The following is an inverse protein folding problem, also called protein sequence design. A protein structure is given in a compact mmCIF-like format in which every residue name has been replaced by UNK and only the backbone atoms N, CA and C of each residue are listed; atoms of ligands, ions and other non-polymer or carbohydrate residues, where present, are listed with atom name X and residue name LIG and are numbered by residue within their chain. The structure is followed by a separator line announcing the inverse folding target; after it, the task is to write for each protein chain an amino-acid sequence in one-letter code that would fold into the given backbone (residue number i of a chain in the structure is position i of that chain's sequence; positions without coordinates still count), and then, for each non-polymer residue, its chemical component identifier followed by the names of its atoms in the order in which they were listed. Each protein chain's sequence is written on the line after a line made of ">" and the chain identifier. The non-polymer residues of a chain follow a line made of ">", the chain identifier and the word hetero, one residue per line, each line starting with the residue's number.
data_IF_888333735955
#
_entry.id   IF_888333735955
#
_cell.length_a   1.000
_cell.length_b   1.000
_cell.length_c   1.000
_cell.angle_alpha   90.00
_cell.angle_beta   90.00
_cell.angle_gamma   90.00
#
_symmetry.space_group_name_H-M   'P 1'
#
loop_
_entity.id
_entity.type
_entity.pdbx_description
1 polymer ?
#
# COMPACT_ATOMS: atom_id res chain seq x y z
N UNK A 1 19.36 6.95 -52.79
CA UNK A 1 19.59 6.74 -51.94
C UNK A 1 18.57 6.72 -50.90
N UNK A 2 17.72 6.06 -50.20
CA UNK A 2 17.08 6.19 -49.20
C UNK A 2 17.30 5.17 -48.09
N UNK A 3 16.94 5.67 -46.82
CA UNK A 3 17.82 5.18 -45.39
C UNK A 3 16.33 3.87 -45.20
N UNK A 4 17.21 2.96 -44.26
CA UNK A 4 16.26 2.14 -43.70
C UNK A 4 16.15 2.77 -42.83
N UNK A 5 14.85 2.53 -42.04
CA UNK A 5 13.99 3.18 -41.09
C UNK A 5 13.84 1.15 -40.67
N UNK A 6 14.79 1.43 -39.23
CA UNK A 6 13.96 -0.01 -38.94
C UNK A 6 12.96 0.24 -37.98
N UNK A 7 11.93 -1.05 -37.86
CA UNK A 7 10.71 -0.89 -37.05
C UNK A 7 11.28 -0.83 -35.39
N UNK A 8 11.09 -0.21 -34.61
CA UNK A 8 11.23 -0.31 -33.67
C UNK A 8 9.91 -1.47 -32.84
N UNK A 9 10.40 -2.45 -31.72
CA UNK A 9 9.86 -3.42 -31.66
C UNK A 9 8.58 -3.52 -31.33
N UNK A 10 7.51 -4.65 -31.72
CA UNK A 10 6.43 -4.58 -31.38
C UNK A 10 6.38 -6.03 -30.13
N UNK A 11 5.14 -5.19 -29.23
CA UNK A 11 4.57 -6.41 -28.17
C UNK A 11 3.23 -5.62 -28.11
N UNK A 12 2.29 -6.11 -27.95
CA UNK A 12 1.70 -6.86 -27.64
C UNK A 12 0.46 -7.60 -29.03
N UNK A 13 0.81 -8.46 -29.58
CA UNK A 13 -0.23 -8.98 -30.06
C UNK A 13 -0.40 -10.37 -29.45
N UNK A 14 -1.86 -10.67 -28.61
CA UNK A 14 -2.46 -11.75 -28.26
C UNK A 14 -3.31 -12.59 -29.25
N UNK A 15 -2.28 -13.33 -30.16
CA UNK A 15 -3.26 -13.87 -31.37
C UNK A 15 -3.48 -15.52 -30.66
N UNK A 16 -4.92 -15.48 -30.36
CA UNK A 16 -4.95 -16.50 -29.62
C UNK A 16 -5.32 -16.69 -27.98
N UNK A 17 -5.54 -15.17 -27.44
CA UNK A 17 -6.24 -15.21 -26.24
C UNK A 17 -6.46 -13.78 -25.51
N UNK A 18 -6.90 -13.44 -24.33
CA UNK A 18 -8.00 -12.88 -24.25
C UNK A 18 -7.53 -11.82 -23.04
N UNK A 19 -7.80 -10.71 -23.10
CA UNK A 19 -7.41 -9.65 -22.20
C UNK A 19 -8.82 -9.25 -21.35
N UNK A 20 -8.27 -9.42 -19.61
CA UNK A 20 -9.30 -9.39 -18.74
C UNK A 20 -9.17 -8.24 -18.51
N UNK A 21 -10.25 -6.87 -18.04
CA UNK A 21 -9.88 -5.51 -17.71
C UNK A 21 -11.23 -5.92 -16.28
N UNK A 22 -10.53 -5.56 -15.04
CA UNK A 22 -11.49 -4.82 -14.18
C UNK A 22 -11.82 -3.90 -14.03
N UNK A 23 -12.60 -3.01 -14.04
CA UNK A 23 -12.93 -1.43 -14.08
C UNK A 23 -13.53 -1.52 -12.78
N UNK A 24 -13.10 -0.72 -11.80
CA UNK A 24 -13.30 -0.34 -11.01
C UNK A 24 -13.71 1.30 -10.40
N UNK A 25 -14.81 1.49 -9.40
CA UNK A 25 -14.99 3.33 -9.17
C UNK A 25 -13.82 3.80 -8.92
N UNK A 26 -13.56 4.82 -9.08
CA UNK A 26 -12.71 5.54 -9.29
C UNK A 26 -13.01 6.80 -7.80
N UNK A 27 -11.72 5.95 -6.33
CA UNK A 27 -12.21 6.96 -5.18
C UNK A 27 -11.61 8.23 -5.07
N UNK A 28 -12.73 9.06 -4.24
CA UNK A 28 -11.95 10.71 -4.37
C UNK A 28 -10.91 10.30 -3.17
N UNK A 29 -10.02 11.82 -3.60
CA UNK A 29 -8.76 11.90 -2.52
C UNK A 29 -7.48 11.96 -2.70
N UNK A 30 -6.34 12.26 -2.00
CA UNK A 30 -4.72 12.31 -2.42
C UNK A 30 -4.63 10.70 -2.31
N UNK A 31 -3.98 10.19 -3.55
CA UNK A 31 -2.80 8.79 -2.55
C UNK A 31 -1.84 9.18 -2.44
N UNK A 32 -1.76 8.54 -1.57
CA UNK A 32 -0.66 8.62 -0.13
C UNK A 32 0.84 8.35 -0.91
N UNK A 33 0.87 7.35 -1.59
CA UNK A 33 2.69 7.06 -2.53
C UNK A 33 2.56 6.70 -3.65
N UNK A 34 3.26 6.62 -4.38
CA UNK A 34 3.90 6.60 -5.44
C UNK A 34 4.91 5.22 -5.86
N UNK A 35 5.00 4.38 -6.51
CA UNK A 35 6.27 3.18 -6.90
C UNK A 35 7.19 3.73 -7.40
N UNK A 36 6.98 5.07 -8.40
CA UNK A 36 8.04 5.71 -8.77
C UNK A 36 8.91 6.77 -8.35
N UNK A 37 7.67 7.60 -7.90
CA UNK A 37 8.06 9.06 -7.32
C UNK A 37 7.70 9.01 -5.79
N UNK A 38 8.21 10.30 -5.22
CA UNK A 38 8.22 10.32 -3.95
C UNK A 38 6.98 10.66 -3.45
N UNK A 39 6.48 9.79 -1.77
CA UNK A 39 5.18 10.08 -1.42
C UNK A 39 4.40 11.11 -0.98
N UNK A 40 3.74 11.54 -1.38
CA UNK A 40 3.07 12.88 -1.23
C UNK A 40 2.78 12.61 0.44
N UNK A 41 2.44 11.37 0.98
CA UNK A 41 1.70 11.34 2.36
C UNK A 41 3.40 12.27 3.42
N UNK A 42 4.48 12.44 3.00
CA UNK A 42 5.66 13.01 3.81
C UNK A 42 5.49 14.26 3.84
N UNK A 43 4.76 15.15 2.80
CA UNK A 43 5.00 16.38 2.22
C UNK A 43 3.27 16.90 3.45
N UNK A 44 2.57 16.19 4.05
CA UNK A 44 1.76 16.46 4.75
C UNK A 44 1.79 16.84 5.83
N UNK A 45 1.52 17.63 6.86
CA UNK A 45 1.63 18.27 8.14
C UNK A 45 1.63 17.01 8.86
N UNK A 46 2.15 17.36 9.90
CA UNK A 46 2.40 16.04 11.34
C UNK A 46 1.02 15.58 11.80
N UNK A 47 -0.29 17.03 12.11
CA UNK A 47 -1.24 16.50 12.35
C UNK A 47 -2.38 15.66 11.17
N UNK A 48 -2.41 16.22 10.31
CA UNK A 48 -2.82 15.42 9.15
C UNK A 48 -2.10 13.69 8.63
N UNK A 49 -0.75 13.65 9.19
CA UNK A 49 0.07 12.39 9.07
C UNK A 49 -0.88 11.10 9.93
N UNK A 50 -0.69 12.10 11.12
CA UNK A 50 -1.46 11.06 12.37
C UNK A 50 -2.76 10.94 12.68
N UNK A 51 -4.00 11.99 11.96
CA UNK A 51 -5.06 11.45 11.42
C UNK A 51 -4.96 10.39 10.66
N UNK A 52 -4.25 10.50 9.30
CA UNK A 52 -4.12 9.13 8.09
C UNK A 52 -3.88 8.20 9.28
N UNK A 53 -2.90 8.16 10.05
CA UNK A 53 -2.25 6.56 10.77
C UNK A 53 -3.30 6.21 11.66
N UNK A 54 -3.93 6.93 12.33
CA UNK A 54 -5.47 6.78 13.32
C UNK A 54 -6.34 6.19 12.30
N UNK A 55 -6.46 6.69 10.96
CA UNK A 55 -7.77 6.11 10.07
C UNK A 55 -7.41 4.56 9.80
N UNK A 56 -6.06 4.63 9.30
CA UNK A 56 -5.13 3.49 8.83
C UNK A 56 -5.22 2.31 9.72
N UNK A 57 -5.16 2.39 10.90
CA UNK A 57 -4.98 1.42 11.99
C UNK A 57 -6.32 0.98 12.32
N UNK A 58 -7.57 1.74 12.13
CA UNK A 58 -9.24 1.61 12.34
C UNK A 58 -9.25 0.39 11.22
N UNK A 59 -8.93 1.04 9.88
CA UNK A 59 -9.80 0.76 8.82
C UNK A 59 -8.87 -0.60 8.26
N UNK A 60 -7.59 -0.79 8.88
CA UNK A 60 -6.58 -1.86 7.95
C UNK A 60 -7.17 -3.43 9.23
N UNK A 61 -7.46 -2.97 10.28
CA UNK A 61 -8.13 -4.12 11.13
C UNK A 61 -9.40 -4.48 10.56
N UNK A 62 -10.58 -3.62 10.44
CA UNK A 62 -11.67 -4.05 9.81
C UNK A 62 -11.56 -4.94 8.74
N UNK A 63 -10.44 -4.45 7.72
CA UNK A 63 -10.30 -5.25 6.59
C UNK A 63 -9.62 -6.42 6.62
N UNK A 64 -9.12 -6.26 8.05
CA UNK A 64 -7.97 -7.83 7.90
C UNK A 64 -9.20 -8.80 9.08
N UNK A 65 -10.16 -8.44 9.61
CA UNK A 65 -11.04 -8.87 10.57
C UNK A 65 -11.85 -9.76 9.04
N UNK A 66 -12.36 -9.26 8.10
CA UNK A 66 -13.27 -9.80 6.74
C UNK A 66 -11.79 -10.50 6.14
N UNK A 67 -10.68 -11.08 6.59
CA UNK A 67 -9.75 -12.14 5.96
C UNK A 67 -9.30 -11.19 4.30
N UNK A 68 -9.48 -9.85 4.47
CA UNK A 68 -8.95 -9.02 3.25
C UNK A 68 -7.73 -8.47 3.75
N UNK A 69 -6.86 -8.62 2.23
CA UNK A 69 -5.66 -7.55 2.30
C UNK A 69 -5.41 -6.93 0.61
N UNK A 70 -5.21 -5.76 0.86
CA UNK A 70 -4.33 -5.38 -0.60
C UNK A 70 -3.09 -5.93 -1.09
N UNK A 71 -2.56 -6.12 -2.36
CA UNK A 71 -1.27 -6.49 -2.71
C UNK A 71 -0.26 -5.35 -2.82
N UNK A 72 0.83 -5.52 -2.53
CA UNK A 72 1.74 -4.46 -2.07
C UNK A 72 1.41 -3.51 -1.20
N UNK A 73 1.77 -4.30 0.02
CA UNK A 73 1.76 -3.27 1.45
C UNK A 73 2.60 -1.86 1.03
N UNK A 74 2.36 -0.71 0.98
CA UNK A 74 2.38 0.96 0.88
C UNK A 74 1.39 1.32 0.87
N UNK A 75 2.47 3.38 1.26
CA UNK A 75 1.26 4.60 0.95
C UNK A 75 1.24 4.39 -0.91
N UNK A 76 1.66 3.56 -1.76
CA UNK A 76 0.90 3.30 -3.02
C UNK A 76 -0.15 2.58 -2.88
N UNK A 77 -0.36 2.17 -2.24
CA UNK A 77 -1.71 1.17 -2.27
C UNK A 77 -2.81 2.07 -1.54
N UNK A 78 -2.92 3.07 -1.24
CA UNK A 78 -3.84 3.89 -0.19
C UNK A 78 -4.44 5.08 -0.71
N UNK A 79 -5.38 5.58 -0.30
CA UNK A 79 -5.99 6.90 -0.97
C UNK A 79 -6.79 7.72 0.34
N UNK A 80 -6.52 8.83 0.32
CA UNK A 80 -6.95 9.80 1.48
C UNK A 80 -8.08 10.36 1.17
N UNK A 81 -9.04 11.08 1.57
CA UNK A 81 -10.45 11.78 1.30
C UNK A 81 -10.54 12.48 2.74
N UNK A 82 -10.03 13.40 2.67
CA UNK A 82 -10.09 14.26 3.79
C UNK A 82 -11.05 14.89 4.02
N UNK A 83 -12.37 15.01 3.11
CA UNK A 83 -13.41 15.34 3.13
C UNK A 83 -14.58 14.64 4.02
N UNK A 84 -14.42 12.95 3.57
CA UNK A 84 -15.34 12.11 4.34
C UNK A 84 -14.37 11.57 5.37
N UNK A 85 -12.87 11.87 6.22
CA UNK A 85 -12.20 11.29 6.66
C UNK A 85 -12.16 9.50 6.26
N UNK A 86 -11.88 9.47 5.33
CA UNK A 86 -12.06 7.98 4.83
C UNK A 86 -10.38 7.67 4.11
N UNK A 87 -9.98 6.53 4.37
CA UNK A 87 -8.83 6.22 3.80
C UNK A 87 -9.03 4.73 3.19
N UNK A 88 -8.93 4.64 1.71
CA UNK A 88 -9.21 3.66 0.82
C UNK A 88 -8.00 2.64 0.30
N UNK A 89 -8.29 1.62 0.47
CA UNK A 89 -7.69 0.33 -0.08
C UNK A 89 -7.69 0.21 -1.18
N UNK A 90 -6.63 -0.16 -2.31
CA UNK A 90 -6.49 -0.16 -3.21
C UNK A 90 -5.48 -1.20 -4.34
N UNK A 91 -5.68 -1.70 -5.12
CA UNK A 91 -4.85 -2.48 -5.65
C UNK A 91 -4.75 -3.80 -5.14
N UNK A 92 -6.49 -4.71 -4.82
CA UNK A 92 -6.66 -6.36 -4.79
C UNK A 92 -6.37 -6.73 -6.47
N UNK A 93 -5.43 -7.45 -6.75
CA UNK A 93 -5.25 -8.33 -7.65
C UNK A 93 -4.97 -9.58 -7.48
N UNK A 94 -4.85 -10.09 -6.16
CA UNK A 94 -4.83 -11.58 -6.20
C UNK A 94 -5.92 -12.09 -4.83
N UNK A 95 -7.14 -12.84 -5.54
CA UNK A 95 -7.76 -13.35 -4.64
C UNK A 95 -7.31 -13.95 -3.46
N UNK A 96 -6.22 -14.18 -3.03
CA UNK A 96 -5.97 -15.00 -2.10
C UNK A 96 -6.17 -14.31 -0.61
N UNK A 97 -7.30 -14.25 -0.06
CA UNK A 97 -8.13 -13.63 1.14
C UNK A 97 -8.57 -14.88 1.23
N UNK A 98 -7.86 -15.43 3.03
CA UNK A 98 -7.93 -16.73 3.54
C UNK A 98 -6.84 -17.82 3.82
N UNK A 99 -5.94 -17.48 2.93
CA UNK A 99 -4.37 -18.85 3.52
C UNK A 99 -3.43 -18.08 4.52
N UNK A 100 -3.50 -16.79 5.14
CA UNK A 100 -3.32 -16.84 6.43
C UNK A 100 -3.59 -17.42 7.14
N UNK A 101 -3.58 -18.81 7.98
CA UNK A 101 -4.31 -19.13 9.40
C UNK A 101 -4.95 -18.06 10.25
N UNK A 102 -5.83 -17.73 10.79
CA UNK A 102 -5.22 -16.83 11.98
C UNK A 102 -4.17 -17.55 12.95
N UNK A 103 -2.87 -17.45 12.36
CA UNK A 103 -2.18 -17.69 13.22
C UNK A 103 -1.81 -16.35 13.84
N UNK A 104 -2.02 -16.61 15.36
CA UNK A 104 -1.33 -16.10 16.43
C UNK A 104 -0.55 -14.88 16.45
N UNK A 105 -0.83 -14.09 15.34
CA UNK A 105 -0.28 -12.77 15.24
C UNK A 105 -0.77 -11.94 16.55
N UNK A 106 -0.24 -11.44 17.16
CA UNK A 106 -1.26 -10.55 18.76
C UNK A 106 -2.35 -9.69 17.60
N UNK A 107 -3.46 -9.33 18.30
CA UNK A 107 -4.36 -9.04 17.20
C UNK A 107 -4.11 -7.32 17.33
N UNK A 108 -3.25 -6.63 18.56
CA UNK A 108 -3.03 -5.17 18.30
C UNK A 108 -2.32 -4.93 17.29
N UNK A 109 -2.55 -4.06 16.65
CA UNK A 109 -2.11 -3.37 15.38
C UNK A 109 -0.61 -3.17 15.81
N UNK A 110 0.52 -3.98 15.14
CA UNK A 110 1.46 -4.13 15.60
C UNK A 110 1.94 -2.89 14.46
N UNK A 111 3.10 -2.23 14.96
CA UNK A 111 3.94 -0.92 14.74
C UNK A 111 4.43 -1.28 13.46
N UNK A 112 5.00 -2.77 13.14
CA UNK A 112 5.40 -3.38 11.57
C UNK A 112 4.48 -3.04 10.67
N UNK A 113 2.89 -2.83 10.66
CA UNK A 113 2.29 -2.27 9.79
C UNK A 113 2.50 -0.66 9.16
N UNK A 114 2.80 -0.63 10.17
CA UNK A 114 2.81 0.83 10.12
C UNK A 114 4.17 1.29 9.58
N UNK A 115 5.11 0.34 9.57
CA UNK A 115 6.36 0.38 9.09
C UNK A 115 6.20 -0.32 7.66
N UNK A 116 5.61 -1.24 7.48
CA UNK A 116 5.64 -1.76 6.51
C UNK A 116 4.67 -1.28 5.09
N UNK A 117 4.02 -0.40 5.63
CA UNK A 117 2.66 0.72 4.66
C UNK A 117 3.75 1.79 4.50
N UNK A 118 4.67 1.80 5.24
CA UNK A 118 5.42 3.48 5.02
C UNK A 118 5.15 4.55 5.89
N UNK A 119 4.38 4.31 6.87
CA UNK A 119 3.30 5.30 7.55
C UNK A 119 5.00 5.90 8.51
N UNK A 120 5.63 4.71 9.06
CA UNK A 120 6.60 5.53 9.62
C UNK A 120 8.23 5.32 8.80
N UNK A 121 9.46 5.68 8.62
CA UNK A 121 11.02 5.36 8.35
C UNK A 121 11.77 4.89 9.83
N UNK A 122 11.73 3.25 9.65
CA UNK A 122 12.67 2.65 10.90
C UNK A 122 14.08 3.34 10.36
N UNK A 123 14.57 3.55 11.37
CA UNK A 123 16.36 3.83 11.03
C UNK A 123 16.66 2.59 10.91
N UNK A 124 16.65 1.45 11.34
CA UNK A 124 17.09 0.09 11.02
C UNK A 124 16.29 -0.81 10.45
N UNK A 125 16.80 -2.11 10.25
CA UNK A 125 16.23 -3.06 10.33
C UNK A 125 15.80 -3.79 11.69
N UNK A 126 15.73 -3.62 12.39
CA UNK A 126 15.75 -4.55 13.68
C UNK A 126 14.52 -4.94 14.12
N UNK A 127 13.75 -3.66 13.55
CA UNK A 127 11.92 -4.54 13.62
C UNK A 127 11.45 -5.38 12.81
N UNK A 128 12.65 -6.03 12.25
CA UNK A 128 11.92 -7.51 11.28
C UNK A 128 12.41 -8.80 11.62
N UNK A 129 13.50 -8.22 13.14
CA UNK A 129 14.09 -9.76 13.90
C UNK A 129 13.18 -9.82 14.73
N UNK A 130 12.93 -11.43 15.83
CA UNK A 130 12.15 -11.92 16.34
C UNK A 130 13.13 -11.17 17.75
N UNK A 131 12.19 -10.87 18.75
CA UNK A 131 12.45 -10.42 19.82
C UNK A 131 13.05 -9.08 19.86
N UNK A 132 12.51 -8.32 18.99
CA UNK A 132 12.19 -6.58 19.02
C UNK A 132 11.78 -6.52 20.02
N UNK A 133 11.86 -5.32 20.47
CA UNK A 133 11.50 -4.84 21.76
C UNK A 133 10.83 -3.60 21.85
N UNK A 134 10.20 -3.47 20.57
CA UNK A 134 9.10 -2.11 20.12
C UNK A 134 9.71 -1.17 19.90
N UNK A 135 11.24 -0.72 20.48
CA UNK A 135 11.85 1.10 20.24
C UNK A 135 11.67 1.37 19.14
N UNK A 136 10.57 2.30 19.13
CA UNK A 136 10.53 3.57 17.95
C UNK A 136 10.55 4.84 17.80
N UNK A 137 11.41 5.13 19.01
CA UNK A 137 12.24 6.67 19.65
C UNK A 137 12.99 7.10 18.74
N UNK A 138 13.71 6.13 17.88
CA UNK A 138 14.58 6.79 16.62
C UNK A 138 13.67 6.45 15.67
N UNK A 139 12.33 5.90 15.09
CA UNK A 139 11.75 6.43 13.67
C UNK A 139 11.34 7.77 13.23
N UNK A 140 11.42 8.00 12.26
CA UNK A 140 10.92 9.41 11.34
C UNK A 140 9.63 8.85 11.37
N UNK A 141 8.43 9.50 12.21
CA UNK A 141 6.87 9.82 12.41
C UNK A 141 6.56 10.98 11.62
#
# INVERSE_FOLDING_TARGET
>A
MRELVRPRRSSLRIPGGFAVWVAWEKVPGLRLGSKTESDPFWALDALKREEIRTSFMKSFQEMTDLGYRNDGAGLSSLVWNQQSKTLYFIGFSSCNAAIFPRSNIPTDIDITWVAEYGFAIPNSNAWLKEGWDGDTSDWKW
#
